data_IF_515729148436
#
_entry.id   IF_515729148436
#
_cell.length_a   1.000
_cell.length_b   1.000
_cell.length_c   1.000
_cell.angle_alpha   90.00
_cell.angle_beta   90.00
_cell.angle_gamma   90.00
#
_symmetry.space_group_name_H-M   'P 1'
#
loop_
_entity.id
_entity.type
_entity.pdbx_description
1 polymer ?
#
# COMPACT_ATOMS: atom_id res chain seq x y z
N UNK A 1 -14.74 -29.10 -5.77
CA UNK A 1 -14.36 -29.30 -7.68
C UNK A 1 -12.78 -28.90 -7.37
N UNK A 2 -11.88 -29.82 -7.94
CA UNK A 2 -10.43 -29.46 -8.31
C UNK A 2 -10.96 -28.29 -9.18
N UNK A 3 -9.23 -27.28 -8.51
CA UNK A 3 -9.33 -25.77 -8.93
C UNK A 3 -8.79 -25.97 -10.64
N UNK A 4 -8.30 -27.22 -10.96
CA UNK A 4 -8.11 -27.31 -12.46
C UNK A 4 -9.28 -27.60 -13.61
N UNK A 5 -10.43 -28.24 -13.12
CA UNK A 5 -11.46 -28.78 -13.68
C UNK A 5 -12.09 -27.35 -14.58
N UNK A 6 -12.02 -26.05 -14.26
CA UNK A 6 -12.29 -24.98 -15.02
C UNK A 6 -11.96 -24.71 -16.14
N UNK A 7 -10.40 -24.37 -16.42
CA UNK A 7 -9.71 -24.87 -17.51
C UNK A 7 -9.74 -26.05 -17.98
N UNK A 8 -9.54 -26.95 -17.52
CA UNK A 8 -9.79 -28.38 -18.31
C UNK A 8 -10.73 -27.81 -19.01
N UNK A 9 -12.28 -27.56 -18.40
CA UNK A 9 -13.12 -27.68 -19.21
C UNK A 9 -13.41 -26.45 -20.64
N UNK A 10 -12.93 -25.41 -20.22
CA UNK A 10 -12.78 -24.59 -21.15
C UNK A 10 -11.74 -25.13 -22.41
N UNK A 11 -10.69 -25.67 -22.20
CA UNK A 11 -9.81 -26.09 -23.35
C UNK A 11 -10.68 -27.17 -23.88
N UNK A 12 -11.54 -27.95 -23.28
CA UNK A 12 -12.40 -29.59 -23.65
C UNK A 12 -11.46 -30.19 -24.55
N UNK A 13 -10.25 -30.47 -24.14
CA UNK A 13 -8.97 -31.33 -24.49
C UNK A 13 -8.35 -30.70 -25.39
N UNK A 14 -8.20 -29.59 -25.78
CA UNK A 14 -7.77 -28.65 -27.28
C UNK A 14 -6.13 -28.71 -26.90
N UNK A 15 -5.02 -29.39 -27.27
CA UNK A 15 -3.91 -29.30 -26.77
C UNK A 15 -3.11 -27.50 -27.20
N UNK A 16 -2.26 -26.87 -26.06
CA UNK A 16 -2.00 -26.10 -25.88
C UNK A 16 -0.77 -25.78 -26.52
N UNK A 17 -0.07 -25.40 -27.33
CA UNK A 17 1.10 -24.85 -28.12
C UNK A 17 1.49 -23.65 -27.45
N UNK A 18 3.32 -23.92 -26.47
CA UNK A 18 3.79 -22.64 -26.46
C UNK A 18 4.78 -22.08 -27.43
N UNK A 19 4.45 -20.94 -27.79
CA UNK A 19 4.81 -20.22 -28.79
C UNK A 19 5.82 -19.30 -28.43
N UNK A 20 6.79 -18.58 -28.89
CA UNK A 20 7.63 -17.08 -28.32
C UNK A 20 7.00 -16.12 -28.90
N UNK A 21 6.74 -15.21 -28.01
CA UNK A 21 6.06 -14.13 -27.95
C UNK A 21 6.17 -13.35 -29.45
N UNK A 22 7.16 -13.38 -29.90
CA UNK A 22 7.94 -13.14 -31.41
C UNK A 22 7.31 -13.66 -32.21
N UNK A 23 6.72 -14.58 -32.35
CA UNK A 23 6.16 -15.49 -33.20
C UNK A 23 4.55 -14.91 -33.42
N UNK A 24 3.87 -14.27 -32.38
CA UNK A 24 2.78 -14.11 -32.67
C UNK A 24 2.47 -12.74 -31.82
N UNK A 25 3.22 -11.51 -31.90
CA UNK A 25 3.01 -9.92 -31.51
C UNK A 25 4.55 -9.42 -32.06
N UNK A 26 4.45 -8.23 -32.60
CA UNK A 26 5.79 -7.71 -32.92
C UNK A 26 5.92 -7.13 -31.57
N UNK A 27 7.22 -6.35 -31.32
CA UNK A 27 7.42 -6.01 -30.14
C UNK A 27 8.27 -4.20 -31.02
N UNK A 28 7.83 -3.24 -30.47
CA UNK A 28 7.80 -2.19 -30.95
C UNK A 28 9.01 -1.33 -29.68
N UNK A 29 10.29 -0.94 -30.26
CA UNK A 29 10.72 -0.51 -29.44
C UNK A 29 10.48 1.86 -29.34
N UNK A 30 10.29 2.30 -28.26
CA UNK A 30 9.98 3.82 -28.46
C UNK A 30 11.81 4.64 -28.61
N UNK A 31 11.11 5.72 -28.80
CA UNK A 31 11.77 6.97 -29.47
C UNK A 31 12.74 7.50 -27.72
N UNK A 32 14.04 7.92 -28.14
CA UNK A 32 14.57 8.69 -27.17
C UNK A 32 14.33 10.12 -26.85
N UNK A 33 13.48 10.37 -26.18
CA UNK A 33 12.73 11.85 -26.14
C UNK A 33 13.51 12.08 -25.36
N UNK A 34 14.02 13.93 -25.57
CA UNK A 34 14.85 14.68 -24.69
C UNK A 34 13.96 15.72 -23.99
N UNK A 35 14.52 15.26 -22.96
CA UNK A 35 13.77 16.12 -21.63
C UNK A 35 13.74 17.41 -21.58
N UNK A 36 14.47 17.65 -22.54
CA UNK A 36 14.64 19.38 -22.90
C UNK A 36 13.70 20.03 -23.91
N UNK A 37 12.97 19.64 -24.23
CA UNK A 37 12.09 19.31 -25.38
C UNK A 37 10.31 18.90 -25.01
N UNK A 38 10.22 18.90 -23.47
CA UNK A 38 8.95 18.78 -23.28
C UNK A 38 8.29 19.76 -22.90
N UNK A 39 7.26 19.88 -23.06
CA UNK A 39 5.93 21.01 -23.41
C UNK A 39 4.53 20.26 -22.27
N UNK A 40 3.97 21.38 -21.70
CA UNK A 40 2.80 21.12 -20.97
C UNK A 40 1.69 20.93 -22.24
N UNK A 41 1.20 20.85 -22.91
CA UNK A 41 1.06 20.01 -23.63
C UNK A 41 1.30 19.28 -25.06
N UNK A 42 0.30 18.77 -25.85
CA UNK A 42 1.08 17.88 -27.37
C UNK A 42 0.79 16.30 -27.09
N UNK A 43 1.45 15.68 -27.64
CA UNK A 43 1.90 13.94 -27.74
C UNK A 43 2.23 13.93 -26.35
N UNK A 44 1.15 13.11 -26.21
CA UNK A 44 2.13 12.06 -24.71
C UNK A 44 2.90 11.13 -24.84
N UNK A 45 4.12 11.50 -24.53
CA UNK A 45 5.35 10.58 -23.92
C UNK A 45 4.97 9.22 -23.02
N UNK A 46 4.70 7.98 -23.58
CA UNK A 46 4.77 7.23 -22.35
C UNK A 46 6.01 6.70 -22.02
N UNK A 47 5.57 7.04 -20.48
CA UNK A 47 7.30 6.49 -20.10
C UNK A 47 6.96 5.23 -18.68
N UNK A 48 8.14 5.09 -18.33
CA UNK A 48 8.19 3.81 -17.69
C UNK A 48 7.51 3.90 -16.43
N UNK A 49 7.19 5.57 -15.95
CA UNK A 49 6.28 6.37 -14.83
C UNK A 49 4.92 5.87 -15.23
N UNK A 50 4.74 5.85 -16.47
CA UNK A 50 2.89 6.23 -16.71
C UNK A 50 2.29 4.42 -16.93
N UNK A 51 3.39 3.24 -17.09
CA UNK A 51 2.78 1.22 -17.09
C UNK A 51 3.19 1.54 -15.57
N UNK A 52 1.82 1.75 -15.14
CA UNK A 52 1.23 0.29 -13.95
C UNK A 52 0.64 -0.60 -14.14
N UNK A 53 0.96 -1.04 -12.64
CA UNK A 53 -0.05 -2.72 -12.93
C UNK A 53 -1.53 -2.55 -13.62
N UNK A 54 -1.03 -3.16 -14.71
CA UNK A 54 -2.68 -3.12 -15.00
C UNK A 54 -3.40 -1.88 -15.95
N UNK A 55 -2.89 -0.93 -16.01
CA UNK A 55 -3.41 0.50 -16.17
C UNK A 55 -2.33 1.94 -16.58
N UNK A 56 -2.91 2.60 -17.00
CA UNK A 56 -2.42 4.06 -17.50
C UNK A 56 -1.90 5.11 -16.28
N UNK A 57 -1.27 5.37 -15.84
CA UNK A 57 -1.03 6.58 -14.64
C UNK A 57 -1.39 7.49 -15.77
N UNK A 58 -2.56 8.47 -14.89
CA UNK A 58 -2.86 10.16 -15.63
C UNK A 58 -2.05 11.24 -14.20
N UNK A 59 -1.02 10.64 -13.55
CA UNK A 59 -0.24 11.61 -12.86
C UNK A 59 0.96 11.76 -13.43
N UNK A 60 1.80 13.09 -13.30
CA UNK A 60 3.38 13.69 -13.92
C UNK A 60 2.76 13.47 -15.29
N UNK A 61 1.96 13.47 -16.27
CA UNK A 61 2.26 13.28 -17.83
C UNK A 61 3.16 14.54 -18.40
N UNK A 62 3.77 13.81 -19.21
CA UNK A 62 4.82 14.52 -20.11
C UNK A 62 4.62 14.47 -21.55
N UNK A 63 4.41 15.47 -22.33
CA UNK A 63 4.28 15.88 -24.04
C UNK A 63 5.36 16.13 -24.47
N UNK A 64 5.15 15.72 -25.54
CA UNK A 64 5.87 16.20 -26.68
C UNK A 64 5.66 17.32 -28.04
N UNK A 65 5.84 18.66 -27.97
CA UNK A 65 5.01 19.50 -29.22
C UNK A 65 4.50 19.01 -30.12
N UNK A 66 3.56 18.89 -30.42
CA UNK A 66 2.90 18.33 -31.75
C UNK A 66 3.12 18.31 -33.39
N UNK A 67 4.08 19.76 -32.88
CA UNK A 67 4.99 20.19 -34.62
C UNK A 67 6.23 19.23 -34.63
N UNK A 68 6.57 18.23 -33.85
CA UNK A 68 7.53 16.91 -34.35
C UNK A 68 7.24 15.60 -34.65
N UNK A 69 5.42 15.21 -34.74
CA UNK A 69 5.00 14.69 -34.92
C UNK A 69 5.65 14.05 -36.12
N UNK A 70 6.01 14.16 -37.13
CA UNK A 70 7.01 14.05 -38.29
C UNK A 70 7.89 12.69 -37.52
N UNK A 71 8.62 13.26 -36.69
CA UNK A 71 10.06 12.98 -36.27
C UNK A 71 9.60 11.53 -35.46
N UNK A 72 8.43 11.22 -35.28
CA UNK A 72 8.57 10.74 -34.43
C UNK A 72 6.80 9.65 -34.48
N UNK A 73 6.87 9.90 -35.77
CA UNK A 73 5.57 9.24 -36.42
C UNK A 73 5.73 7.71 -35.98
N UNK A 74 6.86 6.64 -36.66
CA UNK A 74 6.92 5.39 -36.55
C UNK A 74 6.49 5.29 -35.30
N UNK A 75 6.59 6.31 -34.09
CA UNK A 75 6.61 5.65 -32.54
C UNK A 75 4.98 6.29 -31.59
N UNK A 76 4.55 6.49 -32.74
CA UNK A 76 3.21 6.91 -32.89
C UNK A 76 2.36 5.55 -31.81
N UNK A 77 1.55 5.79 -30.62
CA UNK A 77 0.82 4.81 -30.40
C UNK A 77 -0.77 5.32 -30.49
N UNK A 78 -1.45 3.58 -30.52
CA UNK A 78 -2.85 3.99 -30.82
C UNK A 78 -4.25 3.36 -29.87
N UNK A 79 -4.97 3.68 -29.63
CA UNK A 79 -6.24 2.99 -28.30
C UNK A 79 -6.11 1.52 -28.90
N UNK A 80 -6.00 0.29 -27.74
CA UNK A 80 -6.25 -0.63 -27.93
C UNK A 80 -4.25 -1.25 -27.66
N UNK A 81 -3.53 -0.53 -28.01
CA UNK A 81 -1.88 -0.96 -27.86
C UNK A 81 -1.71 -1.16 -26.52
N UNK A 82 -0.80 -2.60 -26.32
CA UNK A 82 -0.26 -3.01 -24.85
C UNK A 82 0.63 -2.92 -24.97
N UNK A 83 0.99 -1.52 -24.03
CA UNK A 83 2.73 -1.29 -23.73
C UNK A 83 3.12 -2.10 -22.27
N UNK A 84 4.51 -1.93 -22.21
CA UNK A 84 5.22 -2.80 -21.19
C UNK A 84 6.60 -2.21 -21.25
N UNK A 85 6.82 -1.92 -19.58
CA UNK A 85 7.58 -1.14 -19.19
C UNK A 85 9.08 -2.27 -19.06
N UNK A 86 10.11 -1.56 -19.70
CA UNK A 86 11.55 -2.34 -19.89
C UNK A 86 12.74 -2.56 -18.75
N UNK A 87 12.48 -1.01 -18.14
CA UNK A 87 13.12 -0.53 -17.42
C UNK A 87 12.77 -0.33 -16.06
N UNK A 88 13.31 -0.31 -14.77
CA UNK A 88 13.21 -0.23 -13.40
C UNK A 88 12.19 -1.39 -12.93
N UNK A 89 10.68 -1.04 -13.15
CA UNK A 89 9.71 -2.24 -12.47
C UNK A 89 9.28 -3.01 -13.94
N UNK A 90 10.52 -3.53 -14.43
CA UNK A 90 10.06 -4.30 -15.72
C UNK A 90 8.99 -5.14 -15.65
N UNK A 91 8.45 -5.50 -16.87
CA UNK A 91 7.56 -6.66 -16.90
C UNK A 91 5.96 -6.07 -16.52
N UNK A 92 5.92 -4.68 -15.78
CA UNK A 92 4.70 -4.27 -16.08
C UNK A 92 3.66 -3.84 -17.38
N UNK A 93 2.67 -4.01 -17.35
CA UNK A 93 2.17 -3.91 -18.62
C UNK A 93 0.86 -2.60 -18.48
N UNK A 94 0.27 -1.96 -19.12
CA UNK A 94 -1.15 -1.51 -19.76
C UNK A 94 -1.39 -1.05 -20.91
N UNK A 95 -2.94 -0.88 -21.48
CA UNK A 95 -3.47 -1.04 -22.57
C UNK A 95 -3.63 0.71 -22.77
N UNK A 96 -3.51 1.37 -23.62
CA UNK A 96 -3.89 2.57 -24.19
C UNK A 96 -5.55 2.68 -24.34
N UNK A 97 -5.89 3.77 -23.70
CA UNK A 97 -7.76 4.35 -23.97
C UNK A 97 -7.32 5.04 -25.14
N UNK A 98 -8.42 5.85 -25.75
CA UNK A 98 -8.53 6.99 -26.52
C UNK A 98 -8.28 8.40 -25.69
N UNK A 99 -8.55 8.15 -24.57
CA UNK A 99 -8.30 8.99 -23.34
C UNK A 99 -6.88 9.47 -23.22
N UNK A 100 -5.99 7.97 -23.59
CA UNK A 100 -4.66 8.57 -23.57
C UNK A 100 -3.86 9.10 -24.71
N UNK A 101 -4.47 9.28 -26.12
CA UNK A 101 -4.35 9.88 -27.08
C UNK A 101 -4.19 11.39 -27.41
N UNK A 102 -3.26 11.79 -28.29
CA UNK A 102 -1.95 11.13 -29.05
C UNK A 102 -0.62 10.90 -27.99
N UNK A 103 -0.67 9.96 -28.28
CA UNK A 103 0.54 9.17 -27.39
C UNK A 103 2.36 8.49 -28.44
N UNK A 104 3.27 8.55 -28.30
CA UNK A 104 4.09 8.20 -28.16
C UNK A 104 5.23 7.35 -27.57
N UNK A 105 5.52 6.02 -27.98
CA UNK A 105 6.26 5.49 -26.99
C UNK A 105 7.75 5.57 -26.61
N UNK A 106 8.12 6.12 -25.58
CA UNK A 106 9.62 6.30 -25.16
C UNK A 106 10.14 5.07 -25.24
N UNK A 107 11.44 5.17 -25.27
CA UNK A 107 12.72 3.84 -25.39
C UNK A 107 13.18 3.24 -24.48
N UNK A 108 12.05 2.83 -22.98
CA UNK A 108 12.70 2.43 -22.04
C UNK A 108 10.84 1.37 -21.52
N UNK A 109 9.87 1.56 -22.87
CA UNK A 109 9.36 1.17 -22.64
C UNK A 109 9.00 -0.14 -24.17
N UNK A 110 8.12 -1.20 -24.09
CA UNK A 110 7.81 -1.57 -25.89
C UNK A 110 6.34 -1.75 -25.83
N UNK A 111 6.61 -1.30 -27.32
CA UNK A 111 4.66 -1.37 -27.34
C UNK A 111 4.65 -3.28 -28.26
N UNK A 112 3.54 -3.57 -27.13
CA UNK A 112 3.03 -5.21 -28.28
C UNK A 112 2.23 -4.79 -28.98
N UNK A 113 2.30 -5.47 -30.20
CA UNK A 113 1.36 -5.53 -31.17
C UNK A 113 0.49 -6.42 -31.60
N UNK A 114 0.20 -7.34 -31.22
CA UNK A 114 -0.38 -8.71 -31.01
C UNK A 114 -0.98 -9.05 -32.85
N UNK A 115 -0.36 -10.24 -33.31
CA UNK A 115 -1.05 -10.95 -34.47
C UNK A 115 -2.59 -11.23 -34.09
N UNK A 116 -3.13 -10.46 -34.75
CA UNK A 116 -4.54 -10.88 -33.96
C UNK A 116 -5.68 -11.85 -34.78
N UNK A 117 -4.84 -12.51 -35.76
CA UNK A 117 -5.70 -13.81 -36.24
C UNK A 117 -5.02 -14.76 -35.77
N UNK A 118 -3.73 -14.73 -34.71
CA UNK A 118 -3.31 -15.97 -33.87
C UNK A 118 -3.78 -15.59 -32.70
N UNK A 119 -3.39 -14.61 -31.95
CA UNK A 119 -3.81 -14.18 -30.61
C UNK A 119 -4.56 -12.73 -30.08
N UNK A 120 -5.35 -12.55 -29.45
CA UNK A 120 -6.13 -11.62 -28.71
C UNK A 120 -5.28 -10.56 -28.24
N UNK A 121 -4.91 -9.32 -28.11
CA UNK A 121 -4.01 -8.38 -27.54
C UNK A 121 -4.66 -8.57 -26.03
N UNK A 122 -5.74 -8.56 -25.28
CA UNK A 122 -6.47 -7.99 -24.40
C UNK A 122 -6.43 -9.35 -23.79
N UNK A 123 -5.96 -10.96 -23.95
CA UNK A 123 -5.72 -12.32 -24.09
C UNK A 123 -3.97 -12.07 -22.99
N UNK A 124 -3.07 -11.04 -24.25
CA UNK A 124 -1.70 -11.09 -23.44
C UNK A 124 -1.38 -9.93 -22.42
N UNK A 125 -2.65 -9.11 -22.86
CA UNK A 125 -2.56 -8.07 -21.86
C UNK A 125 -3.16 -8.72 -19.84
N UNK A 126 -3.83 -10.03 -20.21
CA UNK A 126 -3.73 -10.89 -18.46
C UNK A 126 -2.53 -11.55 -18.59
N UNK A 127 -2.02 -12.22 -19.32
CA UNK A 127 -1.18 -13.35 -19.23
C UNK A 127 0.18 -12.54 -18.56
N UNK A 128 0.30 -11.44 -19.12
CA UNK A 128 1.39 -10.18 -18.92
C UNK A 128 1.11 -9.65 -17.84
N UNK A 129 -0.05 -9.50 -17.23
CA UNK A 129 -0.33 -8.65 -15.92
C UNK A 129 -0.17 -9.74 -14.76
N UNK A 130 0.47 -10.86 -14.97
CA UNK A 130 0.47 -11.71 -14.15
C UNK A 130 1.63 -11.28 -12.69
N UNK A 131 1.66 -11.83 -11.56
CA UNK A 131 2.73 -11.85 -10.42
C UNK A 131 3.39 -12.54 -11.11
N UNK A 132 3.89 -13.75 -11.23
CA UNK A 132 4.63 -14.56 -11.58
C UNK A 132 5.35 -13.94 -13.17
N UNK A 133 5.06 -13.58 -13.83
CA UNK A 133 5.86 -12.99 -14.96
C UNK A 133 6.21 -11.46 -14.67
N UNK A 134 5.42 -10.33 -14.25
CA UNK A 134 6.37 -9.59 -13.42
C UNK A 134 8.07 -9.73 -12.23
N UNK A 135 8.00 -10.96 -11.49
CA UNK A 135 8.88 -11.42 -10.49
C UNK A 135 9.90 -12.52 -11.85
N UNK A 136 10.00 -13.28 -12.91
CA UNK A 136 10.44 -13.57 -14.03
C UNK A 136 11.09 -12.00 -14.94
N UNK A 137 10.42 -11.46 -15.24
CA UNK A 137 10.94 -10.45 -15.75
C UNK A 137 11.91 -9.49 -14.93
N UNK A 138 11.73 -9.00 -13.82
CA UNK A 138 12.77 -8.34 -12.67
C UNK A 138 13.67 -9.54 -12.62
N UNK A 139 13.74 -10.96 -12.97
CA UNK A 139 14.69 -11.87 -12.43
C UNK A 139 15.78 -11.95 -13.61
N UNK A 140 15.14 -11.55 -14.88
CA UNK A 140 15.94 -11.39 -16.19
C UNK A 140 16.44 -10.30 -16.30
N UNK A 141 16.34 -9.45 -15.82
CA UNK A 141 16.71 -7.99 -15.88
C UNK A 141 18.32 -7.86 -15.64
N UNK A 142 19.47 -7.49 -16.15
CA UNK A 142 20.41 -6.49 -15.45
C UNK A 142 20.47 -5.46 -14.98
N UNK A 143 21.90 -4.99 -14.57
CA UNK A 143 22.21 -3.53 -14.53
C UNK A 143 22.11 -3.83 -13.02
N UNK A 144 23.05 -2.66 -12.30
CA UNK A 144 23.66 -2.04 -11.00
C UNK A 144 22.98 -1.37 -10.21
N UNK A 145 22.16 -0.40 -11.22
CA UNK A 145 21.75 1.20 -10.38
C UNK A 145 20.25 0.68 -10.63
N UNK A 146 19.72 0.42 -12.29
CA UNK A 146 18.47 0.28 -12.77
C UNK A 146 18.85 -0.48 -13.19
N UNK A 147 17.62 -1.51 -13.28
CA UNK A 147 17.38 -3.14 -13.55
C UNK A 147 16.63 -2.52 -14.90
N UNK A 148 17.07 -3.33 -15.99
CA UNK A 148 16.79 -3.28 -17.40
C UNK A 148 16.38 -4.86 -18.31
N UNK A 149 15.63 -5.04 -18.49
CA UNK A 149 14.86 -6.16 -19.25
C UNK A 149 15.17 -6.24 -20.87
N UNK A 150 15.77 -7.38 -21.70
CA UNK A 150 16.05 -7.13 -22.79
C UNK A 150 15.05 -7.69 -23.38
N UNK A 151 14.61 -6.76 -24.64
CA UNK A 151 13.37 -6.93 -25.76
C UNK A 151 13.77 -8.61 -26.56
N UNK A 152 15.54 -9.29 -26.50
CA UNK A 152 15.51 -10.27 -27.19
C UNK A 152 14.97 -11.39 -25.89
N UNK A 153 15.18 -11.60 -24.47
CA UNK A 153 14.53 -11.92 -23.54
C UNK A 153 12.83 -12.07 -23.90
N UNK A 154 12.25 -10.97 -23.47
CA UNK A 154 11.26 -10.77 -23.63
C UNK A 154 10.50 -11.48 -25.08
N UNK A 155 10.87 -10.96 -26.40
CA UNK A 155 10.56 -12.11 -27.55
C UNK A 155 10.97 -13.62 -27.49
N UNK A 156 11.70 -13.82 -26.67
CA UNK A 156 11.85 -15.81 -26.39
C UNK A 156 10.78 -16.25 -24.99
N UNK A 157 10.15 -14.97 -25.09
CA UNK A 157 9.21 -15.42 -23.48
C UNK A 157 7.80 -16.52 -24.17
N UNK A 158 7.75 -17.85 -23.60
CA UNK A 158 6.88 -18.56 -24.11
C UNK A 158 5.50 -17.76 -24.00
N UNK A 159 4.31 -17.83 -24.71
CA UNK A 159 2.99 -17.38 -24.81
C UNK A 159 2.13 -18.67 -25.07
N UNK A 160 1.40 -18.88 -24.28
CA UNK A 160 0.14 -20.42 -24.48
C UNK A 160 -0.65 -19.98 -25.65
N UNK A 161 -0.69 -20.60 -26.49
CA UNK A 161 -2.01 -21.04 -27.53
C UNK A 161 -2.98 -21.67 -28.07
N UNK A 162 -3.98 -21.98 -26.99
CA UNK A 162 -4.82 -23.15 -26.95
C UNK A 162 -5.39 -23.34 -28.24
N UNK A 163 -5.74 -24.50 -28.79
CA UNK A 163 -5.87 -25.26 -30.29
C UNK A 163 -5.27 -24.82 -31.42
N UNK A 164 -4.13 -24.79 -31.62
CA UNK A 164 -2.52 -23.97 -32.53
C UNK A 164 -3.87 -24.25 -34.01
N UNK A 165 -3.96 -25.84 -34.14
CA UNK A 165 -4.20 -25.63 -35.66
C UNK A 165 -5.82 -25.38 -35.97
N UNK A 166 -6.48 -25.03 -34.99
CA UNK A 166 -7.85 -24.38 -35.25
C UNK A 166 -7.67 -22.84 -34.96
N UNK A 167 -7.21 -21.83 -35.53
CA UNK A 167 -7.35 -20.26 -35.09
C UNK A 167 -8.98 -20.16 -35.21
N UNK A 168 -9.52 -20.17 -35.66
CA UNK A 168 -11.01 -20.00 -35.04
C UNK A 168 -11.62 -20.67 -33.48
N UNK A 169 -11.56 -21.50 -33.03
CA UNK A 169 -11.47 -22.09 -32.25
C UNK A 169 -10.30 -21.60 -30.54
N UNK A 170 -9.11 -21.20 -31.55
CA UNK A 170 -8.31 -20.49 -30.39
C UNK A 170 -8.52 -19.28 -30.11
N UNK A 171 -8.63 -18.36 -31.00
CA UNK A 171 -9.68 -17.44 -30.37
C UNK A 171 -11.19 -17.03 -30.13
N UNK A 172 -11.95 -18.22 -29.74
CA UNK A 172 -13.15 -18.45 -29.13
C UNK A 172 -12.53 -18.96 -27.76
N UNK A 173 -11.83 -19.64 -27.74
CA UNK A 173 -10.97 -19.73 -26.27
C UNK A 173 -10.29 -18.67 -25.27
N UNK A 174 -9.42 -17.91 -26.21
CA UNK A 174 -9.09 -17.26 -26.02
C UNK A 174 -10.03 -15.72 -25.12
N UNK A 175 -10.97 -15.72 -26.32
CA UNK A 175 -12.08 -14.64 -25.79
C UNK A 175 -12.90 -14.79 -24.56
N UNK A 176 -13.12 -16.43 -24.56
CA UNK A 176 -13.90 -16.51 -23.13
C UNK A 176 -13.47 -16.56 -22.05
N UNK A 177 -11.97 -16.41 -22.25
CA UNK A 177 -10.75 -16.34 -20.96
C UNK A 177 -10.57 -14.53 -20.50
N UNK A 178 -10.75 -13.94 -21.72
CA UNK A 178 -10.44 -12.69 -21.29
C UNK A 178 -12.10 -12.10 -20.82
N UNK A 179 -13.07 -12.82 -21.34
CA UNK A 179 -14.61 -12.15 -20.76
C UNK A 179 -14.47 -12.58 -19.51
N UNK A 180 -14.14 -13.52 -18.98
CA UNK A 180 -14.34 -13.86 -17.56
C UNK A 180 -13.54 -13.38 -16.41
N UNK A 181 -12.11 -12.39 -17.49
CA UNK A 181 -11.01 -12.39 -16.52
C UNK A 181 -11.30 -10.90 -16.52
N UNK A 182 -12.01 -10.25 -17.78
CA UNK A 182 -12.65 -8.98 -17.25
C UNK A 182 -13.73 -8.41 -16.62
N UNK A 183 -14.91 -9.73 -16.20
CA UNK A 183 -15.64 -9.79 -15.37
C UNK A 183 -15.23 -9.26 -14.14
N UNK A 184 -14.29 -10.16 -13.78
CA UNK A 184 -13.79 -10.34 -12.48
C UNK A 184 -12.60 -9.33 -12.57
N UNK A 185 -12.29 -8.46 -13.31
CA UNK A 185 -11.25 -6.93 -13.13
C UNK A 185 -12.49 -6.37 -13.02
N UNK A 186 -13.76 -5.76 -13.45
CA UNK A 186 -14.33 -4.70 -13.39
C UNK A 186 -15.25 -5.36 -11.81
N UNK A 187 -15.81 -6.56 -11.32
CA UNK A 187 -16.24 -7.03 -10.25
C UNK A 187 -15.03 -6.29 -9.09
N UNK A 188 -14.10 -6.44 -9.62
CA UNK A 188 -13.06 -6.63 -8.04
C UNK A 188 -12.37 -4.93 -7.93
N UNK A 189 -12.85 -4.08 -8.73
CA UNK A 189 -12.32 -2.65 -8.85
C UNK A 189 -13.74 -2.16 -8.72
N UNK A 190 -15.09 -2.40 -8.55
CA UNK A 190 -16.64 -2.02 -8.39
C UNK A 190 -16.29 -1.97 -6.50
N UNK A 191 -16.41 -3.67 -6.26
CA UNK A 191 -16.21 -4.00 -4.66
C UNK A 191 -15.04 -3.05 -3.90
N UNK A 192 -13.56 -2.92 -4.20
CA UNK A 192 -12.46 -2.08 -4.17
C UNK A 192 -13.30 -0.60 -4.03
N UNK A 193 -13.83 -0.23 -4.55
CA UNK A 193 -14.28 1.33 -4.91
C UNK A 193 -15.00 1.11 -3.49
N UNK A 194 -16.16 0.37 -3.79
CA UNK A 194 -17.99 0.52 -2.70
C UNK A 194 -16.47 -0.06 -1.14
N UNK A 195 -15.85 -1.05 -0.74
CA UNK A 195 -15.17 -0.93 0.19
C UNK A 195 -14.16 0.41 0.81
N UNK A 196 -13.60 1.05 -0.01
CA UNK A 196 -12.57 2.35 -0.27
C UNK A 196 -13.72 3.30 0.25
N UNK A 197 -14.79 3.71 -0.70
CA UNK A 197 -16.03 4.19 0.25
C UNK A 197 -16.31 4.52 1.58
N UNK A 198 -16.83 2.42 1.61
CA UNK A 198 -17.12 2.78 3.13
C UNK A 198 -16.44 2.82 4.52
N UNK A 199 -14.82 2.57 4.20
CA UNK A 199 -13.87 2.78 5.03
C UNK A 199 -13.42 4.53 5.27
N UNK A 200 -14.08 5.07 4.25
CA UNK A 200 -13.87 6.64 4.30
C UNK A 200 -15.05 7.40 5.13
N UNK A 201 -16.23 6.28 5.08
CA UNK A 201 -17.65 6.92 5.68
C UNK A 201 -17.37 6.78 7.16
N UNK A 202 -16.92 5.03 7.45
CA UNK A 202 -16.52 4.96 8.73
C UNK A 202 -15.42 5.66 9.92
N UNK A 203 -14.26 5.99 8.94
CA UNK A 203 -13.17 6.60 9.55
C UNK A 203 -13.62 8.38 9.72
N UNK A 204 -15.02 9.12 8.97
CA UNK A 204 -15.61 10.07 9.53
C UNK A 204 -16.55 9.67 10.46
N UNK A 205 -17.09 8.66 10.49
CA UNK A 205 -18.26 8.30 11.56
C UNK A 205 -16.96 8.18 12.74
N UNK A 206 -16.25 7.46 12.93
CA UNK A 206 -14.92 7.37 13.76
C UNK A 206 -14.85 8.48 14.78
N UNK A 207 -14.29 9.08 13.91
CA UNK A 207 -13.70 10.60 14.29
C UNK A 207 -14.95 11.40 14.91
N UNK A 208 -15.96 11.96 14.70
CA UNK A 208 -17.23 12.12 14.61
C UNK A 208 -17.38 11.99 16.39
N UNK A 209 -17.82 10.10 16.80
CA UNK A 209 -18.00 9.60 17.63
C UNK A 209 -17.28 9.75 18.75
N UNK A 210 -15.74 9.89 18.47
CA UNK A 210 -14.64 10.19 19.63
C UNK A 210 -14.97 10.89 19.54
N UNK A 211 -14.89 12.14 18.87
CA UNK A 211 -15.08 13.93 19.49
C UNK A 211 -16.30 13.98 20.59
N UNK A 212 -17.39 13.37 19.92
CA UNK A 212 -18.77 13.45 20.72
C UNK A 212 -18.58 12.53 22.51
N UNK A 213 -18.02 11.52 22.26
CA UNK A 213 -17.81 10.54 23.12
C UNK A 213 -16.88 11.26 24.53
N UNK A 214 -15.93 11.89 23.99
CA UNK A 214 -14.89 12.71 24.83
C UNK A 214 -14.60 13.75 25.06
N UNK A 215 -16.26 14.30 24.68
CA UNK A 215 -16.54 15.83 24.59
C UNK A 215 -17.37 15.97 26.31
N UNK A 216 -17.06 16.25 27.40
CA UNK A 216 -17.28 16.76 28.97
C UNK A 216 -17.61 17.70 28.72
N UNK A 217 -17.73 18.53 27.92
CA UNK A 217 -17.49 20.57 28.42
C UNK A 217 -19.17 20.58 28.56
N UNK A 218 -19.38 21.04 29.84
CA UNK A 218 -20.70 21.57 30.12
C UNK A 218 -21.26 20.31 31.24
N UNK A 219 -20.83 19.25 31.28
CA UNK A 219 -21.09 17.90 31.79
C UNK A 219 -20.71 18.31 33.51
N UNK A 220 -21.03 17.53 34.50
CA UNK A 220 -20.43 17.46 36.03
C UNK A 220 -19.21 16.44 36.21
N UNK A 221 -18.54 16.97 34.96
CA UNK A 221 -16.91 15.90 35.07
C UNK A 221 -16.19 16.78 35.17
N UNK A 222 -15.11 16.85 36.47
CA UNK A 222 -13.31 17.33 36.64
C UNK A 222 -13.08 17.21 35.13
N UNK A 223 -12.34 18.06 35.04
CA UNK A 223 -11.38 17.88 34.20
C UNK A 223 -9.78 18.65 34.78
N UNK A 224 -8.92 17.25 34.80
CA UNK A 224 -7.70 18.15 35.64
C UNK A 224 -5.84 18.06 34.70
N UNK A 225 -5.74 19.31 35.27
CA UNK A 225 -4.10 18.85 34.90
C UNK A 225 -3.95 17.21 34.73
N UNK A 226 -2.91 16.48 33.00
CA UNK A 226 -2.55 15.19 32.90
C UNK A 226 -1.42 15.07 34.19
N UNK A 227 -0.90 16.24 34.89
CA UNK A 227 0.44 15.96 35.87
C UNK A 227 -0.13 15.79 37.30
N UNK A 228 -1.56 15.99 37.30
CA UNK A 228 -2.10 16.26 38.98
C UNK A 228 -1.55 15.09 39.46
N UNK A 229 -1.32 14.91 40.78
CA UNK A 229 -0.74 13.48 41.02
C UNK A 229 -2.07 12.46 41.23
N UNK A 230 -3.45 12.90 40.99
CA UNK A 230 -4.38 11.99 41.55
C UNK A 230 -4.29 11.25 39.93
N UNK A 231 -4.69 12.24 39.27
CA UNK A 231 -4.47 11.46 37.27
C UNK A 231 -2.84 10.60 37.13
N UNK A 232 -1.69 11.06 37.07
CA UNK A 232 -0.60 10.41 36.64
C UNK A 232 0.71 11.69 36.43
N UNK A 233 1.87 10.93 35.72
CA UNK A 233 2.75 11.74 36.02
C UNK A 233 3.41 11.38 34.85
N UNK A 234 4.57 12.11 34.39
CA UNK A 234 5.52 12.15 32.90
C UNK A 234 6.73 11.47 32.60
N UNK A 235 7.31 11.05 32.32
CA UNK A 235 8.67 10.30 32.65
C UNK A 235 9.07 10.00 30.89
N UNK A 236 10.27 11.07 30.69
CA UNK A 236 10.90 11.24 29.63
C UNK A 236 11.57 9.71 29.48
N UNK A 237 11.78 9.11 28.44
CA UNK A 237 12.64 7.84 27.92
C UNK A 237 14.02 8.07 28.04
N UNK A 238 14.55 7.05 27.49
CA UNK A 238 16.48 6.72 27.89
C UNK A 238 16.81 7.01 26.87
N UNK A 239 18.08 6.54 26.68
CA UNK A 239 19.48 6.86 25.92
C UNK A 239 19.04 6.13 24.53
N UNK A 240 17.66 5.20 24.43
CA UNK A 240 17.59 4.13 22.97
C UNK A 240 17.83 5.31 21.84
N UNK A 241 18.72 4.09 20.93
CA UNK A 241 19.08 4.00 19.81
C UNK A 241 18.88 3.14 19.06
N UNK A 242 18.32 3.76 17.47
CA UNK A 242 18.28 2.24 16.86
C UNK A 242 19.69 1.42 16.82
N UNK A 243 20.80 1.50 16.84
CA UNK A 243 21.90 0.89 17.06
C UNK A 243 21.76 -0.27 18.20
N UNK A 244 21.05 0.32 19.64
CA UNK A 244 20.53 -0.36 20.46
C UNK A 244 19.98 -1.67 20.32
N UNK A 245 19.45 -1.82 19.26
CA UNK A 245 18.18 -2.81 18.79
C UNK A 245 19.23 -3.67 18.62
N UNK A 246 18.02 -4.87 19.51
CA UNK A 246 18.85 -6.50 19.57
C UNK A 246 17.43 -7.24 18.71
N UNK A 247 18.24 -8.78 18.47
CA UNK A 247 17.10 -9.83 18.01
C UNK A 247 16.06 -9.95 18.99
N UNK A 248 16.11 -10.16 20.05
CA UNK A 248 15.50 -10.86 21.35
C UNK A 248 16.19 -10.02 22.73
N UNK A 249 15.39 -10.17 23.55
CA UNK A 249 15.57 -9.43 24.68
C UNK A 249 14.25 -8.66 25.00
N UNK A 250 14.60 -7.39 26.00
CA UNK A 250 13.84 -6.81 26.46
C UNK A 250 12.78 -6.14 25.59
N UNK A 251 11.65 -5.89 25.48
CA UNK A 251 10.66 -5.07 24.41
C UNK A 251 10.99 -3.53 25.01
N UNK A 252 11.04 -2.87 23.36
CA UNK A 252 11.74 -1.79 23.47
C UNK A 252 10.61 -1.19 22.47
N UNK A 253 10.52 0.25 22.67
CA UNK A 253 9.55 1.28 21.90
C UNK A 253 10.47 2.82 21.14
N UNK A 254 11.10 2.64 20.30
CA UNK A 254 11.45 3.80 19.41
C UNK A 254 10.06 4.78 19.15
N UNK A 255 10.75 6.08 19.29
CA UNK A 255 9.71 7.07 18.75
C UNK A 255 9.07 6.74 17.50
N UNK A 256 9.93 6.50 16.62
CA UNK A 256 9.67 6.73 15.08
C UNK A 256 8.91 5.77 14.85
N UNK A 257 8.67 4.10 15.79
CA UNK A 257 7.87 3.02 15.29
C UNK A 257 6.21 3.56 15.87
N UNK A 258 6.47 4.98 16.72
CA UNK A 258 4.96 5.15 17.10
C UNK A 258 4.20 5.79 15.61
N UNK A 259 4.85 6.29 14.76
CA UNK A 259 4.01 6.75 13.53
C UNK A 259 4.41 5.95 12.79
N UNK A 260 4.82 4.72 12.57
CA UNK A 260 5.18 3.16 11.41
C UNK A 260 4.45 2.24 12.00
N UNK A 261 4.30 2.03 12.93
CA UNK A 261 4.21 0.69 13.11
C UNK A 261 3.00 0.35 14.07
N UNK A 262 2.93 1.48 15.31
CA UNK A 262 1.78 0.92 16.16
C UNK A 262 0.64 1.88 15.79
N UNK A 263 -0.78 1.36 15.95
CA UNK A 263 -1.94 1.63 16.40
C UNK A 263 -2.22 2.79 17.14
N UNK A 264 -3.30 2.47 17.88
CA UNK A 264 -3.77 2.84 19.04
C UNK A 264 -3.34 2.76 20.86
N UNK A 265 -2.86 1.28 20.65
CA UNK A 265 -2.52 0.75 21.50
C UNK A 265 -1.05 -0.74 21.05
N UNK A 266 -0.88 -1.13 21.77
CA UNK A 266 -0.15 -2.56 21.72
C UNK A 266 0.09 -3.18 22.21
N UNK A 267 0.20 -4.68 22.21
CA UNK A 267 0.34 -5.59 23.25
C UNK A 267 1.92 -6.84 23.05
N UNK A 268 2.54 -5.84 22.07
CA UNK A 268 3.76 -6.53 21.45
C UNK A 268 4.84 -5.27 21.00
N UNK A 269 5.61 -5.64 21.25
CA UNK A 269 7.17 -4.35 20.87
C UNK A 269 7.32 -5.52 19.44
N UNK A 270 7.86 -4.05 18.80
CA UNK A 270 8.50 -4.79 17.38
C UNK A 270 10.18 -4.88 17.57
N UNK A 271 10.63 -4.45 18.50
CA UNK A 271 11.93 -4.37 18.59
C UNK A 271 12.05 -4.75 20.24
N UNK A 272 13.74 -4.97 19.92
CA UNK A 272 14.25 -5.25 21.82
C UNK A 272 15.56 -4.59 21.87
N UNK A 273 15.94 -5.06 23.31
CA UNK A 273 17.18 -4.31 23.59
C UNK A 273 17.71 -5.41 24.21
N UNK A 274 19.24 -5.68 24.85
CA UNK A 274 19.59 -6.62 25.53
C UNK A 274 18.97 -6.17 27.05
N UNK A 275 19.14 -6.82 27.75
CA UNK A 275 19.10 -6.56 29.09
C UNK A 275 19.72 -6.07 30.30
N UNK A 276 20.91 -6.16 29.53
CA UNK A 276 22.30 -5.28 30.45
C UNK A 276 21.66 -3.64 29.93
N UNK A 277 21.04 -3.23 28.48
CA UNK A 277 20.64 -1.89 28.03
C UNK A 277 19.41 -1.84 29.12
N UNK A 278 18.65 -2.45 29.66
CA UNK A 278 17.32 -2.37 30.00
C UNK A 278 17.40 -2.27 31.35
N UNK A 279 18.44 -2.63 32.14
CA UNK A 279 18.89 -2.43 33.24
C UNK A 279 18.75 -0.89 33.43
N UNK A 280 19.49 -0.32 32.81
CA UNK A 280 20.06 1.54 32.79
C UNK A 280 18.66 2.04 31.84
N UNK A 281 18.06 1.39 31.14
CA UNK A 281 16.84 2.22 30.72
C UNK A 281 15.90 2.40 31.40
N UNK A 282 14.76 3.57 31.22
CA UNK A 282 14.07 4.30 31.75
C UNK A 282 12.76 3.36 31.18
N UNK A 283 12.14 2.49 31.87
CA UNK A 283 10.85 1.46 31.64
C UNK A 283 9.63 1.98 31.58
N UNK A 284 8.50 2.28 30.82
CA UNK A 284 7.27 2.31 30.62
C UNK A 284 6.91 0.77 31.71
N UNK A 285 5.74 0.57 31.83
CA UNK A 285 4.62 -0.56 32.45
C UNK A 285 3.49 -0.61 31.89
N UNK A 286 3.22 -1.69 31.96
CA UNK A 286 1.84 -2.01 31.12
C UNK A 286 0.56 -1.30 32.22
N UNK A 287 -0.33 -0.40 30.85
CA UNK A 287 -0.91 0.29 31.38
C UNK A 287 -0.34 1.89 30.62
N UNK A 288 0.82 2.32 30.49
CA UNK A 288 1.45 3.27 30.73
C UNK A 288 1.21 3.64 28.90
N UNK A 289 1.41 5.29 28.85
CA UNK A 289 0.91 5.42 27.24
C UNK A 289 2.61 5.95 26.87
N UNK A 290 3.15 5.28 25.92
CA UNK A 290 4.26 5.87 25.42
C UNK A 290 3.98 6.64 24.19
N UNK A 291 3.91 8.30 24.46
CA UNK A 291 4.27 9.33 23.59
C UNK A 291 5.19 9.45 22.52
N UNK A 292 5.28 10.14 21.59
CA UNK A 292 6.11 10.87 20.60
C UNK A 292 6.21 12.11 20.96
N UNK A 293 7.44 12.77 21.60
CA UNK A 293 7.79 14.10 21.64
C UNK A 293 7.94 15.52 20.48
N UNK A 294 8.63 14.58 19.63
CA UNK A 294 9.27 15.03 18.36
C UNK A 294 8.49 14.04 17.23
N UNK A 295 7.99 15.34 16.31
CA UNK A 295 7.42 14.91 14.92
C UNK A 295 8.29 16.10 13.50
N UNK A 296 8.05 15.77 12.82
CA UNK A 296 8.09 16.90 11.65
C UNK A 296 6.96 17.62 11.08
N UNK A 297 5.74 17.50 11.67
CA UNK A 297 4.89 18.44 11.24
C UNK A 297 3.99 18.59 13.03
N UNK A 298 3.34 19.65 13.04
CA UNK A 298 2.50 19.80 14.23
C UNK A 298 1.16 19.06 14.66
N UNK A 299 0.78 18.46 13.44
CA UNK A 299 -0.66 17.25 13.74
C UNK A 299 0.19 15.98 14.16
N UNK A 300 1.41 15.29 14.03
CA UNK A 300 1.97 13.99 14.72
C UNK A 300 2.35 14.24 15.94
N UNK A 301 3.28 15.31 16.43
CA UNK A 301 3.78 15.19 17.36
C UNK A 301 3.00 14.90 18.63
N UNK A 302 2.84 14.44 19.65
CA UNK A 302 2.53 13.57 20.59
C UNK A 302 1.84 12.61 20.28
N UNK A 303 2.19 11.89 19.21
CA UNK A 303 1.33 10.50 18.83
C UNK A 303 1.89 9.17 19.82
N UNK A 304 1.08 8.93 20.00
CA UNK A 304 0.82 8.01 21.80
C UNK A 304 -0.29 6.56 21.26
N UNK A 305 0.54 5.94 22.21
CA UNK A 305 0.37 4.19 22.20
C UNK A 305 0.02 4.13 23.16
N UNK A 306 -0.92 3.32 23.80
CA UNK A 306 -1.18 2.31 25.39
C UNK A 306 -0.18 1.17 25.03
N UNK A 307 0.93 1.07 25.78
CA UNK A 307 1.06 -0.18 26.32
C UNK A 307 0.21 -0.96 26.96
N UNK A 308 -0.20 -2.32 26.17
CA UNK A 308 -0.86 -3.31 27.01
C UNK A 308 -0.11 -4.85 27.31
N UNK A 309 1.21 -4.72 26.77
CA UNK A 309 1.36 -6.06 27.22
C UNK A 309 1.61 -6.58 29.07
N UNK A 310 2.53 -7.58 28.84
CA UNK A 310 2.43 -7.92 30.12
C UNK A 310 4.01 -7.69 30.87
N UNK A 311 4.79 -7.55 30.02
CA UNK A 311 6.40 -6.59 30.65
C UNK A 311 6.57 -5.56 30.65
N UNK A 312 7.61 -5.09 31.10
CA UNK A 312 8.23 -3.50 31.42
C UNK A 312 8.81 -3.25 29.88
N UNK A 313 8.44 -2.07 29.34
CA UNK A 313 9.36 -1.73 27.95
C UNK A 313 10.47 -0.68 28.29
N UNK A 314 11.38 -0.43 27.51
CA UNK A 314 12.51 0.73 27.07
C UNK A 314 11.88 1.56 26.08
N UNK A 315 11.55 2.94 27.07
CA UNK A 315 11.40 3.72 25.81
C UNK A 315 12.28 4.91 25.36
N UNK A 316 12.53 5.09 24.17
CA UNK A 316 13.61 6.28 23.37
C UNK A 316 13.65 7.49 23.99
N UNK A 317 14.81 8.29 23.90
CA UNK A 317 14.74 9.48 24.25
C UNK A 317 13.72 10.64 24.10
N UNK A 318 13.35 10.39 22.59
CA UNK A 318 12.52 11.64 22.18
C UNK A 318 11.36 11.33 22.12
N UNK A 319 11.09 10.36 23.24
CA UNK A 319 9.42 10.11 23.41
C UNK A 319 9.49 10.01 24.80
N UNK A 320 8.11 10.27 25.63
CA UNK A 320 7.83 9.77 27.18
C UNK A 320 7.28 9.23 27.54
N UNK A 321 6.78 8.52 28.74
CA UNK A 321 5.48 7.55 28.69
C UNK A 321 5.28 8.74 29.97
N UNK A 322 3.74 8.09 30.67
CA UNK A 322 3.18 8.47 30.71
C UNK A 322 2.22 7.97 31.67
N UNK A 323 2.67 7.44 33.12
CA UNK A 323 1.90 6.40 33.95
C UNK A 323 0.62 6.96 34.87
N UNK A 324 -0.28 6.73 34.57
CA UNK A 324 -1.62 7.30 35.15
C UNK A 324 -2.67 6.10 35.89
N UNK A 325 -3.96 6.47 36.31
CA UNK A 325 -5.20 5.57 36.90
C UNK A 325 -6.08 5.61 35.80
N UNK A 326 -6.19 6.36 34.67
CA UNK A 326 -7.58 5.73 33.90
C UNK A 326 -7.18 4.50 32.89
N UNK A 327 -8.22 4.44 32.49
CA UNK A 327 -8.16 3.52 31.34
C UNK A 327 -6.97 3.64 30.51
N UNK A 328 -5.97 3.23 30.23
CA UNK A 328 -4.93 3.02 29.17
C UNK A 328 -5.50 3.94 27.26
N UNK A 329 -6.65 2.93 27.10
CA UNK A 329 -7.04 3.19 25.74
C UNK A 329 -8.06 4.60 25.59
N UNK A 330 -8.27 4.76 27.20
CA UNK A 330 -9.41 5.78 26.93
C UNK A 330 -8.30 7.15 26.83
N UNK A 331 -7.43 7.14 27.44
CA UNK A 331 -6.20 8.17 27.44
C UNK A 331 -5.84 8.35 25.64
N UNK A 332 -5.55 6.66 25.35
CA UNK A 332 -5.25 7.24 23.76
C UNK A 332 -5.84 7.15 23.29
N UNK A 333 -7.31 7.05 23.33
CA UNK A 333 -8.30 8.19 22.35
C UNK A 333 -8.45 9.34 23.08
N UNK A 334 -8.16 9.93 23.83
CA UNK A 334 -8.18 11.36 24.03
C UNK A 334 -6.94 12.32 23.46
N UNK A 335 -5.72 11.25 23.53
CA UNK A 335 -4.90 12.30 22.97
C UNK A 335 -5.00 12.35 20.66
N UNK A 336 -6.20 11.75 20.27
CA UNK A 336 -6.83 11.88 19.09
C UNK A 336 -7.54 12.87 19.09
N UNK A 337 -8.14 13.67 19.89
CA UNK A 337 -9.34 14.52 19.87
C UNK A 337 -9.05 15.64 19.96
N UNK A 338 -9.59 16.64 19.01
CA UNK A 338 -9.38 18.00 18.46
C UNK A 338 -9.60 18.75 20.46
N UNK A 339 -9.96 18.23 21.09
CA UNK A 339 -10.19 19.06 22.40
C UNK A 339 -8.26 19.08 22.94
N UNK A 340 -7.64 17.51 22.89
CA UNK A 340 -6.52 17.89 23.48
C UNK A 340 -5.08 18.45 22.36
N UNK A 341 -6.04 17.86 20.84
CA UNK A 341 -4.87 18.88 19.95
C UNK A 341 -4.70 20.59 19.93
N UNK A 342 -5.86 20.76 20.14
CA UNK A 342 -6.25 22.40 20.87
C UNK A 342 -5.25 23.01 22.09
N UNK A 343 -5.15 21.73 22.73
CA UNK A 343 -4.69 22.58 24.10
C UNK A 343 -2.79 22.07 23.54
N UNK A 344 -2.40 21.12 23.18
CA UNK A 344 -1.32 20.77 22.71
C UNK A 344 -0.47 22.11 22.09
N UNK A 345 -1.07 22.76 20.82
CA UNK A 345 -0.68 23.83 20.04
C UNK A 345 0.24 24.81 20.47
N UNK A 346 -0.39 25.41 21.79
CA UNK A 346 0.29 26.34 22.15
C UNK A 346 1.71 26.29 22.89
N UNK A 347 1.70 24.54 23.18
CA UNK A 347 3.09 24.08 23.50
C UNK A 347 3.93 23.55 22.62
N UNK A 348 3.64 23.84 21.36
CA UNK A 348 4.79 23.05 20.47
C UNK A 348 5.61 24.48 19.77
N UNK A 349 7.31 23.73 20.21
CA UNK A 349 8.44 24.14 19.88
C UNK A 349 9.42 23.88 19.10
N UNK A 350 9.91 24.59 18.30
CA UNK A 350 10.86 24.28 17.33
C UNK A 350 10.82 24.58 15.53
N UNK A 351 11.73 24.65 14.88
CA UNK A 351 11.15 25.14 13.55
C UNK A 351 11.18 23.83 12.23
N UNK A 352 11.92 23.21 12.29
CA UNK A 352 12.09 22.17 11.52
C UNK A 352 11.30 20.39 12.41
N UNK A 353 11.87 20.75 13.61
CA UNK A 353 11.52 19.51 14.01
C UNK A 353 10.43 20.15 14.94
N UNK A 354 9.66 19.41 15.07
CA UNK A 354 8.22 19.68 16.45
C UNK A 354 8.65 18.97 17.68
N UNK A 355 8.43 19.69 18.93
CA UNK A 355 8.31 18.86 20.25
C UNK A 355 7.64 19.57 21.06
N UNK A 356 7.03 18.90 22.05
CA UNK A 356 6.33 19.13 23.15
C UNK A 356 7.14 18.48 24.45
N UNK A 357 7.52 19.12 25.61
CA UNK A 357 7.93 18.55 26.76
C UNK A 357 7.24 17.89 27.03
N UNK A 358 7.53 16.81 28.47
CA UNK A 358 6.91 16.41 29.24
C UNK A 358 5.88 17.28 30.35
N UNK A 359 6.79 18.67 31.04
CA UNK A 359 6.00 19.86 31.65
C UNK A 359 4.86 20.14 31.11
N UNK A 360 5.29 20.37 29.66
CA UNK A 360 4.05 21.31 28.90
C UNK A 360 2.95 19.96 28.76
N UNK A 361 3.24 18.75 28.82
CA UNK A 361 1.86 17.67 28.17
C UNK A 361 1.57 17.59 29.80
N UNK A 362 1.73 17.54 30.89
CA UNK A 362 1.66 18.08 32.49
C UNK A 362 0.30 18.37 32.65
N UNK A 363 0.67 20.17 31.71
CA UNK A 363 -0.78 20.99 31.86
C UNK A 363 -1.47 20.61 31.28
N UNK A 364 -2.07 19.82 29.92
CA UNK A 364 -2.82 20.18 29.33
C UNK A 364 -4.13 19.36 30.33
N UNK A 365 -5.19 19.76 29.86
CA UNK A 365 -6.60 19.26 31.06
C UNK A 365 -7.06 18.03 29.98
N UNK A 366 -7.72 16.81 31.23
CA UNK A 366 -8.05 15.65 30.78
C UNK A 366 -9.25 15.36 31.76
N UNK A 367 -10.75 14.91 31.23
CA UNK A 367 -11.68 14.46 31.50
C UNK A 367 -11.40 13.33 32.44
N UNK A 368 -11.85 13.26 33.20
CA UNK A 368 -11.80 12.39 34.36
C UNK A 368 -13.43 11.67 35.02
N UNK A 369 -13.80 10.91 33.63
CA UNK A 369 -14.99 10.00 34.29
C UNK A 369 -15.11 9.16 34.98
N UNK A 370 -16.23 8.64 35.36
CA UNK A 370 -16.03 6.75 36.54
C UNK A 370 -15.17 5.65 35.66
N UNK A 371 -14.77 5.34 36.34
CA UNK A 371 -14.00 3.88 35.31
C UNK A 371 -15.32 2.77 34.69
N UNK A 372 -16.88 3.02 34.94
CA UNK A 372 -17.67 2.20 34.23
C UNK A 372 -17.86 3.23 32.87
N UNK A 373 -17.86 4.30 32.86
CA UNK A 373 -17.42 5.72 31.84
C UNK A 373 -16.32 5.34 30.76
N UNK A 374 -15.21 5.40 31.26
CA UNK A 374 -14.23 5.25 30.66
C UNK A 374 -14.09 3.82 29.69
N UNK A 375 -14.85 2.94 30.51
CA UNK A 375 -14.98 1.53 30.12
C UNK A 375 -15.66 1.23 29.11
N UNK A 376 -17.18 2.43 28.61
CA UNK A 376 -18.32 2.35 27.59
C UNK A 376 -17.75 3.23 26.85
N UNK A 377 -16.94 4.08 26.95
CA UNK A 377 -16.12 4.64 25.67
C UNK A 377 -15.20 3.93 24.48
N UNK A 378 -14.25 3.18 25.41
CA UNK A 378 -13.38 2.38 25.18
C UNK A 378 -13.96 1.28 24.49
N UNK A 379 -14.83 0.54 25.01
CA UNK A 379 -15.91 -0.34 24.30
C UNK A 379 -16.47 -0.08 22.86
N UNK A 380 -16.77 1.54 22.82
CA UNK A 380 -17.13 1.70 21.84
C UNK A 380 -16.75 2.02 20.36
N UNK A 381 -14.82 2.87 21.33
CA UNK A 381 -14.03 3.44 20.51
C UNK A 381 -13.44 2.30 19.37
N UNK A 382 -13.31 0.90 20.37
CA UNK A 382 -12.29 -0.07 20.17
C UNK A 382 -13.92 -1.01 18.89
N UNK A 383 -14.55 -0.61 18.26
CA UNK A 383 -15.20 -1.47 17.65
C UNK A 383 -14.85 -0.56 16.17
N UNK A 384 -15.19 0.75 16.30
CA UNK A 384 -14.67 1.28 15.53
C UNK A 384 -13.04 0.94 14.57
N UNK A 385 -12.10 1.45 15.73
CA UNK A 385 -10.83 1.18 15.51
C UNK A 385 -10.26 -0.20 14.94
N UNK A 386 -10.93 -1.19 15.43
CA UNK A 386 -10.78 -2.24 14.83
C UNK A 386 -11.62 -2.44 13.34
N UNK A 387 -12.33 -2.25 12.72
CA UNK A 387 -13.10 -1.95 11.59
C UNK A 387 -12.53 -1.21 10.43
N UNK A 388 -11.84 -0.10 11.01
CA UNK A 388 -11.34 1.01 10.36
C UNK A 388 -9.58 1.23 10.10
N UNK A 389 -8.70 0.60 11.04
CA UNK A 389 -7.91 0.46 10.92
C UNK A 389 -6.83 -1.17 10.84
N UNK A 390 -7.38 -2.00 11.51
CA UNK A 390 -7.22 -3.36 11.31
C UNK A 390 -6.70 -3.72 10.12
N UNK A 391 -5.45 -4.63 10.19
CA UNK A 391 -4.82 -5.28 8.83
C UNK A 391 -5.38 -6.91 9.11
N UNK A 392 -5.91 -7.10 10.15
CA UNK A 392 -5.82 -8.39 10.58
C UNK A 392 -7.34 -8.81 10.18
N UNK A 393 -8.15 -7.81 10.35
CA UNK A 393 -9.28 -8.32 10.54
C UNK A 393 -10.81 -6.97 9.91
N UNK A 394 -11.33 -6.05 9.85
CA UNK A 394 -11.72 -4.78 9.26
C UNK A 394 -11.71 -4.26 8.09
N UNK A 395 -12.17 -3.54 7.13
CA UNK A 395 -12.08 -3.33 6.01
C UNK A 395 -10.84 -2.90 5.26
N UNK A 396 -9.99 -2.78 5.82
CA UNK A 396 -8.35 -2.80 5.20
C UNK A 396 -8.11 -4.40 4.83
N UNK A 397 -8.72 -5.05 5.81
CA UNK A 397 -8.23 -6.68 5.45
C UNK A 397 -9.31 -6.56 4.59
N UNK A 398 -10.18 -7.31 4.24
CA UNK A 398 -11.56 -7.46 3.32
C UNK A 398 -10.67 -6.56 1.55
N UNK A 399 -10.63 -5.26 1.76
CA UNK A 399 -9.91 -4.60 0.25
C UNK A 399 -8.69 -5.94 0.26
N UNK A 400 -8.01 -5.74 0.43
CA UNK A 400 -6.52 -6.93 0.29
C UNK A 400 -7.13 -8.15 -0.32
N UNK A 401 -7.83 -8.97 0.46
CA UNK A 401 -8.51 -10.34 0.47
C UNK A 401 -9.15 -10.26 -0.85
N UNK A 402 -9.89 -9.15 -1.21
CA UNK A 402 -10.50 -9.14 -2.95
C UNK A 402 -9.26 -8.76 -4.13
N UNK A 403 -8.33 -8.35 -3.93
CA UNK A 403 -7.42 -8.37 -4.62
C UNK A 403 -6.57 -9.36 -4.63
N UNK A 404 -6.14 -9.86 -3.64
CA UNK A 404 -5.41 -11.56 -4.11
C UNK A 404 -6.51 -12.30 -4.22
N UNK A 405 -7.85 -12.31 -3.92
CA UNK A 405 -8.56 -13.49 -4.30
C UNK A 405 -8.66 -13.44 -6.22
N UNK A 406 -8.72 -12.03 -6.75
CA UNK A 406 -8.16 -11.67 -8.21
C UNK A 406 -7.26 -12.16 -8.47
N UNK A 407 -6.46 -11.98 -8.37
CA UNK A 407 -4.82 -12.62 -8.36
C UNK A 407 -5.03 -13.79 -8.68
N UNK A 408 -5.52 -14.76 -7.34
CA UNK A 408 -5.50 -16.24 -7.44
C UNK A 408 -6.54 -16.62 -8.70
N UNK A 409 -7.57 -16.20 -8.94
CA UNK A 409 -8.52 -16.90 -10.32
C UNK A 409 -7.74 -16.00 -11.01
N UNK A 410 -7.33 -15.02 -11.83
CA UNK A 410 -6.32 -14.89 -12.92
C UNK A 410 -5.32 -15.98 -13.11
N UNK A 411 -4.05 -16.18 -12.27
CA UNK A 411 -3.25 -17.09 -12.53
C UNK A 411 -3.34 -18.90 -12.86
N UNK A 412 -4.68 -18.84 -12.05
CA UNK A 412 -5.44 -20.09 -12.05
C UNK A 412 -6.46 -20.47 -13.59
N UNK A 413 -6.29 -19.54 -14.03
CA UNK A 413 -7.40 -19.22 -15.29
C UNK A 413 -6.32 -19.33 -16.35
N UNK A 414 -5.40 -18.69 -16.47
CA UNK A 414 -4.13 -18.80 -16.97
C UNK A 414 -2.61 -19.50 -16.67
N UNK A 415 -2.80 -20.37 -16.08
CA UNK A 415 -2.34 -21.75 -15.79
C UNK A 415 -2.47 -23.24 -16.75
N UNK A 416 -1.69 -22.51 -17.65
CA UNK A 416 -1.79 -23.72 -18.99
C UNK A 416 -1.09 -25.15 -18.53
N UNK A 417 -1.05 -25.80 -19.25
CA UNK A 417 -0.02 -26.93 -19.31
C UNK A 417 0.72 -26.80 -19.68
N UNK A 418 2.38 -26.79 -19.02
CA UNK A 418 3.90 -26.72 -19.86
C UNK A 418 3.78 -28.06 -20.62
N UNK A 419 4.40 -28.32 -21.48
CA UNK A 419 4.92 -29.20 -21.93
C UNK A 419 5.75 -30.02 -20.80
N UNK A 420 5.05 -31.04 -20.42
CA UNK A 420 6.50 -32.20 -19.49
C UNK A 420 7.95 -31.94 -19.68
N UNK A 421 8.24 -31.34 -19.26
CA UNK A 421 9.80 -31.53 -19.16
C UNK A 421 10.05 -33.26 -19.31
N UNK A 422 9.93 -33.10 -20.55
CA UNK A 422 10.44 -34.69 -20.96
C UNK A 422 11.49 -35.35 -20.26
N UNK A 423 10.87 -36.13 -19.31
CA UNK A 423 11.85 -36.67 -18.19
C UNK A 423 12.77 -37.74 -19.03
#
# INVERSE_FOLDING_TARGET
>A
MSNRGFLEKLLDGAVVEWKPLRSVADILNGYAFKSTKYSESGIRVVRISDVQKGQMSQKDLKFYPSAAKSEIERYMLFAGDLVMSLTGNCGRVAMLSDGDLPAALNQRVACLRADTTVVLTRYLFHYFDQVSFEQEAMGSATGGGQKNMSTNWLGQYPVPIPCPEDPEKSLAIQAEIVRILDSFTELTAELTAELTAELKARKQQYNHYREQLLDYEGQNIEHLPMGDERVGTFTRGGGLQKKDFAESGVGCIHYGQIYTHYGTYAHNTKSFVSEEFAKKARMAKPGDLVIATTSENDEDVCKAVAWLGDEDIAVSSDACFYSHKLNPKFVAYFFQTEQFHRQKRVHITGAKVRRVNADNLAKILIPVPSAEEQDRVVNILDKFDTLTTSLSEGLPREIKLRQQQYEYYRDLLLSFPKPEEAA
#
